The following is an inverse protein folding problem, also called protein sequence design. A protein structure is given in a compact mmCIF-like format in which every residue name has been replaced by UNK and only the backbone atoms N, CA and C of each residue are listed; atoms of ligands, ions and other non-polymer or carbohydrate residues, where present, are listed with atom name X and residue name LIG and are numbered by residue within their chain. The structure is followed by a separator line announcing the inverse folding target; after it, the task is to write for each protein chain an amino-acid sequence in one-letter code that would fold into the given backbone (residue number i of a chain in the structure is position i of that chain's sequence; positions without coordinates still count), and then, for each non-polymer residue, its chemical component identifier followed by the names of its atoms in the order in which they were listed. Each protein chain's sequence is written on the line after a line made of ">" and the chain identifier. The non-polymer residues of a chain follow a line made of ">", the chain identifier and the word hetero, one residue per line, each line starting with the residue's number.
data_IF_953837789348
#
_entry.id   IF_953837789348
#
_cell.length_a   1.000
_cell.length_b   1.000
_cell.length_c   1.000
_cell.angle_alpha   90.00
_cell.angle_beta   90.00
_cell.angle_gamma   90.00
#
_symmetry.space_group_name_H-M   'P 1'
#
loop_
_entity.id
_entity.type
_entity.pdbx_description
1 polymer ?
#
# COMPACT_ATOMS: atom_id res chain seq x y z
N UNK A 1 -0.68 5.87 5.27
CA UNK A 1 -1.22 7.29 5.54
C UNK A 1 -0.67 8.24 6.33
N UNK A 2 0.58 8.18 6.31
CA UNK A 2 1.51 8.99 6.23
C UNK A 2 1.47 9.17 8.28
N UNK A 3 1.02 8.49 8.91
CA UNK A 3 0.88 8.55 10.55
C UNK A 3 2.44 8.50 11.02
N UNK A 4 3.47 7.66 10.21
CA UNK A 4 4.35 7.46 11.02
C UNK A 4 4.71 6.23 11.36
N UNK A 5 3.85 5.53 10.98
CA UNK A 5 4.19 3.81 11.07
C UNK A 5 3.44 3.10 10.05
N UNK A 6 4.02 2.27 9.64
CA UNK A 6 3.71 1.68 8.43
C UNK A 6 2.80 0.02 9.14
N UNK A 7 1.37 -0.24 8.52
CA UNK A 7 0.68 -1.16 9.21
C UNK A 7 0.18 -1.59 7.55
N UNK A 8 -0.05 -2.74 7.96
CA UNK A 8 -1.16 -4.29 6.89
C UNK A 8 -2.26 -4.15 7.02
N UNK A 9 -2.17 -4.52 8.46
CA UNK A 9 -3.89 -4.62 9.42
C UNK A 9 -4.04 -3.84 10.27
N UNK A 10 -5.43 -3.90 11.16
CA UNK A 10 -5.84 -3.11 12.36
C UNK A 10 -6.38 -1.94 12.16
N UNK A 11 -6.63 -1.31 12.58
CA UNK A 11 -7.37 0.28 12.75
C UNK A 11 -5.38 1.18 12.01
N UNK A 12 -6.64 2.44 11.06
CA UNK A 12 -5.56 3.25 10.64
C UNK A 12 -4.23 2.65 9.65
N UNK A 13 -4.80 1.48 8.88
CA UNK A 13 -3.51 1.00 8.18
C UNK A 13 -3.33 1.87 7.03
N UNK A 14 -2.02 0.91 5.95
CA UNK A 14 -2.24 2.05 4.90
C UNK A 14 -2.73 0.63 3.80
N UNK A 15 -2.89 -0.22 3.73
CA UNK A 15 -3.19 -1.27 3.13
C UNK A 15 -4.58 -0.95 2.48
N UNK A 16 -5.94 -0.15 3.32
CA UNK A 16 -6.80 0.63 3.34
C UNK A 16 -6.79 1.46 2.31
N UNK A 17 -6.16 2.63 2.79
CA UNK A 17 -5.36 3.71 1.63
C UNK A 17 -5.45 3.24 0.49
N UNK A 18 -4.40 2.48 -0.16
CA UNK A 18 -4.53 1.82 -0.82
C UNK A 18 -5.63 1.36 -1.85
N UNK A 19 -6.22 0.32 -1.18
CA UNK A 19 -7.74 0.06 -1.68
C UNK A 19 -8.52 1.09 -1.98
N UNK A 20 -8.82 1.85 -0.76
CA UNK A 20 -9.95 3.02 -1.05
C UNK A 20 -8.95 3.79 -2.34
N UNK A 21 -7.96 4.28 -2.56
CA UNK A 21 -7.30 5.07 -3.92
C UNK A 21 -7.83 3.79 -4.97
N UNK A 22 -7.71 2.39 -5.17
CA UNK A 22 -7.74 1.88 -6.10
C UNK A 22 -9.60 1.88 -6.96
N UNK A 23 -10.56 2.56 -5.94
CA UNK A 23 -11.91 2.16 -6.03
C UNK A 23 -12.85 1.05 -4.82
N UNK A 24 -11.59 0.77 -3.70
CA UNK A 24 -12.48 0.76 -2.76
C UNK A 24 -11.62 -1.52 -2.59
N UNK A 25 -13.04 -1.68 -2.14
CA UNK A 25 -12.59 -3.46 -1.54
C UNK A 25 -12.56 -4.23 -2.89
N UNK A 26 -12.06 -3.84 -3.64
CA UNK A 26 -11.93 -4.58 -5.57
C UNK A 26 -10.69 -4.77 -5.58
N UNK A 27 -10.07 -5.70 -5.17
CA UNK A 27 -8.47 -6.12 -5.42
C UNK A 27 -7.38 -5.84 -6.49
N UNK A 28 -8.60 -5.98 -7.68
CA UNK A 28 -8.43 -6.13 -9.35
C UNK A 28 -8.57 -4.64 -10.13
N UNK A 29 -8.88 -3.72 -9.19
CA UNK A 29 -8.95 -1.84 -9.35
C UNK A 29 -7.45 -1.53 -9.80
N UNK A 30 -7.42 -0.70 -10.92
CA UNK A 30 -5.97 -0.33 -11.11
C UNK A 30 -6.17 1.32 -11.41
N UNK A 31 -5.37 2.32 -11.09
CA UNK A 31 -5.39 3.51 -11.30
C UNK A 31 -3.79 3.68 -12.13
N UNK A 32 -4.43 3.59 -13.57
CA UNK A 32 -2.94 4.24 -14.73
C UNK A 32 -3.11 5.64 -14.47
N UNK A 33 -1.40 6.04 -14.97
CA UNK A 33 -1.14 7.09 -15.51
C UNK A 33 -0.39 8.68 -14.68
N UNK A 34 -1.05 8.57 -13.38
CA UNK A 34 -0.76 9.14 -12.31
C UNK A 34 0.33 8.84 -11.46
N UNK A 35 1.09 9.74 -11.08
CA UNK A 35 1.47 9.95 -9.41
C UNK A 35 0.77 10.18 -8.15
N UNK A 36 0.55 8.74 -7.48
CA UNK A 36 -0.68 9.26 -6.40
C UNK A 36 0.23 8.69 -5.07
N UNK A 37 -0.01 9.11 -3.89
CA UNK A 37 0.64 8.83 -2.88
C UNK A 37 0.57 7.46 -2.26
N UNK A 38 -0.57 6.40 -3.09
CA UNK A 38 -0.64 5.05 -2.56
C UNK A 38 0.37 4.04 -3.84
N UNK A 39 0.96 5.04 -4.88
CA UNK A 39 1.90 4.43 -5.89
C UNK A 39 3.54 4.12 -5.09
N UNK A 40 3.01 3.18 -4.10
CA UNK A 40 4.53 3.16 -3.53
C UNK A 40 5.83 2.44 -4.23
N UNK A 41 5.26 2.18 -5.13
CA UNK A 41 6.88 1.76 -5.99
C UNK A 41 7.28 2.51 -7.15
N UNK A 42 6.60 3.88 -7.46
CA UNK A 42 6.77 4.89 -8.56
C UNK A 42 6.91 4.37 -9.75
N UNK A 43 5.76 3.50 -9.88
CA UNK A 43 5.25 2.57 -11.69
C UNK A 43 4.50 3.46 -12.26
N UNK A 44 3.93 4.46 -11.72
CA UNK A 44 2.85 5.18 -12.27
C UNK A 44 1.83 4.72 -12.36
N UNK A 45 1.49 3.50 -11.45
CA UNK A 45 0.30 2.26 -11.87
C UNK A 45 0.21 2.32 -10.11
N UNK A 46 -0.89 2.34 -9.82
CA UNK A 46 -1.27 1.99 -8.14
C UNK A 46 -2.17 0.98 -8.44
N UNK A 47 -2.03 0.17 -7.82
CA UNK A 47 -2.68 -1.61 -7.84
C UNK A 47 -2.82 -2.25 -6.49
N UNK A 48 -3.52 -3.34 -6.07
CA UNK A 48 -3.62 -3.75 -4.80
C UNK A 48 -3.03 -5.09 -4.99
N UNK A 49 -3.15 -5.94 -5.93
CA UNK A 49 -3.22 -7.20 -6.70
C UNK A 49 -2.23 -7.41 -7.30
N UNK A 50 -1.33 -8.34 -8.38
CA UNK A 50 -0.53 -8.43 -9.16
C UNK A 50 0.91 -8.26 -8.89
N UNK A 51 1.45 -8.42 -10.20
CA UNK A 51 2.57 -7.48 -10.13
C UNK A 51 2.96 -6.51 -10.47
N UNK A 52 4.30 -5.68 -9.32
CA UNK A 52 4.34 -4.63 -8.59
C UNK A 52 3.17 -3.62 -8.19
N UNK A 53 2.69 -4.62 -7.12
CA UNK A 53 1.61 -3.94 -6.58
C UNK A 53 2.05 -2.90 -4.74
N UNK A 54 1.09 -2.31 -4.66
CA UNK A 54 1.20 -1.80 -3.71
C UNK A 54 1.52 -2.63 -2.27
N UNK A 55 0.30 -3.11 -1.90
CA UNK A 55 0.34 -4.24 -1.24
C UNK A 55 2.31 -5.04 -0.61
N UNK A 56 2.46 -5.03 -1.75
CA UNK A 56 4.07 -5.99 -1.52
C UNK A 56 4.89 -5.29 -0.90
N UNK A 57 5.22 -3.59 -0.90
CA UNK A 57 5.67 -2.32 -0.45
C UNK A 57 5.67 -2.48 0.98
N UNK A 58 3.79 -2.59 1.17
CA UNK A 58 4.04 -2.48 2.65
C UNK A 58 4.45 -3.42 3.67
N UNK A 59 4.21 -4.82 2.78
CA UNK A 59 4.64 -5.83 3.60
C UNK A 59 5.97 -6.03 3.97
N UNK A 60 6.63 -5.61 2.54
CA UNK A 60 7.71 -5.72 2.89
C UNK A 60 8.94 -4.95 3.47
N UNK A 61 8.22 -3.75 4.22
CA UNK A 61 8.37 -2.83 4.90
C UNK A 61 8.15 -3.07 6.04
N UNK A 62 6.88 -3.50 6.28
CA UNK A 62 7.14 -4.42 8.05
C UNK A 62 7.09 -5.59 8.32
N UNK A 63 8.23 -6.24 7.48
CA UNK A 63 9.10 -6.86 7.47
C UNK A 63 8.99 -7.85 7.10
N UNK A 64 7.80 -8.34 6.43
CA UNK A 64 7.67 -9.69 5.12
C UNK A 64 6.18 -9.57 4.96
N UNK A 65 6.01 -11.21 4.98
CA UNK A 65 4.25 -11.60 4.66
C UNK A 65 3.55 -11.96 6.02
N UNK A 66 4.20 -11.20 7.51
CA UNK A 66 3.47 -11.46 8.49
C UNK A 66 2.44 -10.25 8.69
N UNK A 67 1.03 -10.24 8.30
CA UNK A 67 0.46 -8.80 8.04
C UNK A 67 -0.16 -7.88 9.46
N UNK A 68 0.77 -8.75 10.29
CA UNK A 68 0.51 -8.49 11.96
C UNK A 68 1.78 -7.24 12.67
N UNK A 69 2.92 -7.26 12.06
CA UNK A 69 3.50 -6.62 12.02
C UNK A 69 3.73 -5.03 11.74
N UNK A 70 3.69 -4.31 13.02
CA UNK A 70 4.00 -2.70 12.82
C UNK A 70 5.59 -2.36 12.58
N UNK A 71 5.88 -0.99 11.66
CA UNK A 71 7.04 -0.70 11.72
C UNK A 71 7.23 0.97 11.85
N UNK A 72 7.58 1.80 12.68
CA UNK A 72 7.92 2.93 12.69
C UNK A 72 8.78 3.84 11.63
N UNK A 73 8.18 3.46 10.79
CA UNK A 73 8.58 4.13 9.23
C UNK A 73 7.91 4.75 8.54
N UNK A 74 8.35 5.14 7.10
CA UNK A 74 7.60 5.41 5.95
C UNK A 74 8.18 4.60 4.61
N UNK A 75 6.67 4.26 4.15
CA UNK A 75 6.74 3.55 3.11
C UNK A 75 7.60 4.10 1.84
N UNK A 76 8.16 4.32 1.07
CA UNK A 76 8.77 4.62 -0.37
C UNK A 76 7.61 5.75 -1.04
N UNK A 77 8.04 6.93 -1.38
CA UNK A 77 7.12 7.19 -2.05
C UNK A 77 7.08 7.05 -3.83
#
# INVERSE_FOLDING_TARGET
>A
NSDGQVKYAGANNDRDVVLSTVGGSVPTATINGQYHNADLNMAGVVKYAGATNARDVILQTIGGSVPTAVRTAQVPF
#
